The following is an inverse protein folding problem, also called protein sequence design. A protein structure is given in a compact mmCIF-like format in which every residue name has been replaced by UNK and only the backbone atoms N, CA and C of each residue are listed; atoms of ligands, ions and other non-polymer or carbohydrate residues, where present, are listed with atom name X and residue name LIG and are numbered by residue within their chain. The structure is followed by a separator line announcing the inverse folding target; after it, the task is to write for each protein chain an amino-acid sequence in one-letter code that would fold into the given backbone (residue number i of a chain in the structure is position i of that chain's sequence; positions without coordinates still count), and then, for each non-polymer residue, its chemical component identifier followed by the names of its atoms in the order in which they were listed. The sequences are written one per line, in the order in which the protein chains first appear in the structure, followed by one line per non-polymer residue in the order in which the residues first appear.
data_IF_394478152388
#
_entry.id   IF_394478152388
#
_cell.length_a   1.000
_cell.length_b   1.000
_cell.length_c   1.000
_cell.angle_alpha   90.00
_cell.angle_beta   90.00
_cell.angle_gamma   90.00
#
_symmetry.space_group_name_H-M   'P 1'
#
loop_
_entity.id
_entity.type
_entity.pdbx_description
1 polymer ?
#
# COMPACT_ATOMS: atom_id res chain seq x y z
N UNK A 1 -16.80 8.85 40.43
CA UNK A 1 -16.36 10.21 41.57
C UNK A 1 -15.08 10.07 41.55
N UNK A 2 -13.94 11.11 41.89
CA UNK A 2 -12.66 11.39 41.85
C UNK A 2 -11.93 11.23 40.76
N UNK A 3 -12.06 12.10 40.17
CA UNK A 3 -11.55 13.36 40.11
C UNK A 3 -9.80 13.42 40.74
N UNK A 4 -8.92 13.38 39.62
CA UNK A 4 -7.49 13.85 39.97
C UNK A 4 -6.65 14.49 39.23
N UNK A 5 -6.37 15.82 39.36
CA UNK A 5 -5.96 16.89 38.97
C UNK A 5 -4.82 17.02 39.19
N UNK A 6 -3.85 18.21 38.05
CA UNK A 6 -2.25 17.37 38.23
C UNK A 6 -1.62 18.74 39.08
N UNK A 7 -0.65 18.73 39.39
CA UNK A 7 -0.08 20.12 39.83
C UNK A 7 1.53 19.93 39.23
N UNK A 8 1.80 21.31 39.31
CA UNK A 8 2.98 22.39 39.27
C UNK A 8 3.11 23.44 38.02
N UNK A 9 3.24 24.18 38.04
CA UNK A 9 3.68 25.57 38.62
C UNK A 9 4.91 25.54 38.80
N UNK A 10 5.34 26.83 37.69
CA UNK A 10 6.31 28.20 37.94
C UNK A 10 7.85 27.68 38.16
N UNK A 11 8.80 28.85 38.46
CA UNK A 11 8.22 30.27 37.67
C UNK A 11 9.24 30.78 36.79
N UNK A 12 8.79 31.82 35.72
CA UNK A 12 9.51 32.80 35.78
C UNK A 12 10.64 33.29 35.88
N UNK A 13 11.27 34.14 34.89
CA UNK A 13 12.16 35.12 34.59
C UNK A 13 13.71 35.60 35.63
N UNK A 14 14.39 35.61 35.00
CA UNK A 14 16.03 35.91 35.33
C UNK A 14 16.01 36.96 34.89
N UNK A 15 15.70 38.31 35.10
CA UNK A 15 16.83 39.65 34.67
C UNK A 15 17.54 39.69 35.78
N UNK A 16 18.68 39.72 34.93
CA UNK A 16 20.15 40.45 35.23
C UNK A 16 20.92 41.09 34.55
N UNK A 17 20.76 42.30 34.11
CA UNK A 17 21.97 43.61 34.55
C UNK A 17 23.23 43.43 34.87
N UNK A 18 23.65 43.46 34.36
CA UNK A 18 25.08 44.11 34.23
C UNK A 18 25.31 44.94 33.03
N UNK A 19 25.36 46.17 32.93
CA UNK A 19 25.95 47.25 33.26
C UNK A 19 27.75 46.99 32.61
N UNK A 20 27.99 47.58 31.36
CA UNK A 20 28.87 48.25 30.69
C UNK A 20 28.39 49.58 29.93
N UNK A 21 28.57 50.99 30.24
CA UNK A 21 28.63 51.65 29.92
C UNK A 21 30.01 52.27 29.07
N UNK A 22 30.59 52.22 27.61
CA UNK A 22 30.86 52.74 27.00
C UNK A 22 30.06 53.45 26.62
N UNK A 23 30.26 54.92 26.90
CA UNK A 23 29.69 56.35 26.54
C UNK A 23 31.52 56.53 24.76
N UNK A 24 30.78 56.82 23.49
CA UNK A 24 31.74 56.55 22.55
C UNK A 24 31.62 58.24 22.15
N UNK A 25 33.01 58.78 22.23
CA UNK A 25 33.22 59.84 21.99
C UNK A 25 32.30 61.14 20.95
N UNK A 26 31.90 62.03 20.75
CA UNK A 26 31.20 62.44 19.82
C UNK A 26 32.00 63.89 19.06
N UNK A 27 33.33 63.44 18.32
CA UNK A 27 34.83 64.25 18.09
C UNK A 27 34.69 63.53 16.50
N UNK A 28 34.53 62.79 15.93
CA UNK A 28 34.80 61.85 14.99
C UNK A 28 34.21 62.03 14.01
N UNK A 29 33.52 63.12 13.56
CA UNK A 29 32.62 63.48 12.65
C UNK A 29 33.71 63.90 11.32
N UNK A 30 34.14 62.05 10.57
CA UNK A 30 34.72 62.56 9.05
C UNK A 30 33.89 62.47 8.20
N UNK A 31 34.17 62.44 6.63
CA UNK A 31 33.05 62.98 6.43
C UNK A 31 31.69 61.87 6.10
N UNK A 32 30.29 61.88 6.05
CA UNK A 32 29.25 61.38 5.26
C UNK A 32 30.14 61.28 3.47
N UNK A 33 30.16 60.07 3.42
CA UNK A 33 30.69 59.54 2.74
C UNK A 33 29.65 59.29 2.21
N UNK A 34 28.68 59.45 0.77
CA UNK A 34 27.47 59.44 0.19
C UNK A 34 27.66 57.84 -0.29
N UNK A 35 27.43 56.60 0.93
CA UNK A 35 27.19 55.54 0.70
C UNK A 35 26.41 55.40 -0.08
N UNK A 36 26.91 54.96 -1.24
CA UNK A 36 25.86 55.37 -2.75
C UNK A 36 24.87 54.79 -2.69
N UNK A 37 23.58 55.44 -2.82
CA UNK A 37 22.63 55.01 -3.47
C UNK A 37 22.63 53.76 -4.71
N UNK A 38 23.58 53.39 -4.63
CA UNK A 38 23.91 52.67 -6.42
C UNK A 38 24.27 51.27 -6.30
N UNK A 39 24.61 50.51 -4.72
CA UNK A 39 24.52 49.09 -4.66
C UNK A 39 23.31 48.89 -4.21
N UNK A 40 22.40 49.50 -4.57
CA UNK A 40 20.94 48.70 -4.45
C UNK A 40 20.21 48.68 -6.01
N UNK A 41 21.11 48.72 -6.96
CA UNK A 41 21.33 48.04 -7.80
C UNK A 41 20.70 46.56 -7.60
N UNK A 42 19.80 46.33 -7.82
CA UNK A 42 19.23 44.80 -8.01
C UNK A 42 20.16 44.87 -9.46
N UNK A 43 21.56 43.45 -9.27
CA UNK A 43 21.74 42.71 -10.43
C UNK A 43 20.45 42.07 -10.63
N UNK A 44 19.85 42.40 -11.57
CA UNK A 44 18.95 41.58 -12.40
C UNK A 44 20.11 40.70 -13.42
N UNK A 45 20.36 39.83 -12.50
CA UNK A 45 20.65 38.66 -13.42
C UNK A 45 19.79 38.17 -14.08
N UNK A 46 20.27 38.57 -15.68
CA UNK A 46 19.17 37.69 -16.46
C UNK A 46 19.70 36.73 -16.49
N UNK A 47 18.80 35.14 -16.25
CA UNK A 47 18.91 33.97 -16.45
C UNK A 47 19.74 33.55 -18.35
N UNK A 48 20.45 33.58 -18.10
CA UNK A 48 21.48 32.84 -19.09
C UNK A 48 20.63 31.85 -20.50
N UNK A 49 20.97 32.47 -21.29
CA UNK A 49 20.06 31.12 -22.33
C UNK A 49 20.75 29.75 -22.31
N UNK A 50 21.85 29.95 -21.71
CA UNK A 50 22.50 28.57 -21.64
C UNK A 50 22.43 27.69 -20.45
N UNK A 51 21.72 29.04 -19.19
CA UNK A 51 21.32 28.36 -17.92
C UNK A 51 19.81 27.54 -18.19
N UNK A 52 18.82 28.41 -19.19
CA UNK A 52 18.11 27.65 -19.40
C UNK A 52 18.06 26.14 -20.58
N UNK A 53 18.72 26.58 -21.12
CA UNK A 53 18.98 25.26 -21.87
C UNK A 53 19.51 24.23 -21.15
N UNK A 54 20.29 24.71 -20.11
CA UNK A 54 20.58 23.51 -19.42
C UNK A 54 19.72 22.83 -18.58
N UNK A 55 18.48 23.45 -17.97
CA UNK A 55 17.99 23.33 -17.12
C UNK A 55 16.75 22.83 -17.87
N UNK A 56 16.44 22.98 -18.78
CA UNK A 56 15.59 21.95 -19.86
C UNK A 56 16.19 20.87 -20.29
N UNK A 57 17.62 19.99 -20.43
CA UNK A 57 18.39 19.51 -20.21
C UNK A 57 18.39 18.40 -19.31
N UNK A 58 18.47 19.24 -17.79
CA UNK A 58 18.57 18.16 -16.45
C UNK A 58 16.63 17.82 -16.61
N UNK A 59 16.07 18.48 -16.60
CA UNK A 59 14.62 18.23 -16.69
C UNK A 59 14.08 17.30 -17.77
N UNK A 60 14.75 17.30 -18.95
CA UNK A 60 14.22 16.35 -20.11
C UNK A 60 15.10 14.81 -19.72
N UNK A 61 16.22 15.18 -18.51
CA UNK A 61 16.55 13.53 -17.97
C UNK A 61 15.93 13.09 -17.08
N UNK A 62 15.73 13.69 -16.26
CA UNK A 62 14.65 13.54 -14.96
C UNK A 62 13.50 13.25 -14.95
N UNK A 63 12.67 14.04 -15.69
CA UNK A 63 11.41 13.48 -16.00
C UNK A 63 10.80 12.20 -16.64
N UNK A 64 11.95 11.43 -17.09
CA UNK A 64 11.84 10.23 -17.67
C UNK A 64 11.78 8.86 -16.79
N UNK A 65 12.96 9.17 -16.20
CA UNK A 65 12.99 8.43 -14.70
C UNK A 65 12.25 8.22 -13.71
N UNK A 66 11.44 9.45 -13.28
CA UNK A 66 10.52 9.60 -12.26
C UNK A 66 9.04 9.02 -12.66
N UNK A 67 8.67 9.03 -14.22
CA UNK A 67 7.61 8.04 -14.89
C UNK A 67 7.45 7.11 -14.94
N UNK A 68 8.93 6.29 -15.13
CA UNK A 68 9.40 4.83 -15.14
C UNK A 68 8.90 4.09 -14.15
N UNK A 69 9.19 5.23 -12.44
CA UNK A 69 9.33 4.68 -11.39
C UNK A 69 7.49 4.53 -11.21
N UNK A 70 6.70 5.68 -11.41
CA UNK A 70 5.48 5.83 -11.11
C UNK A 70 4.89 4.76 -12.03
N UNK A 71 4.91 4.28 -13.83
CA UNK A 71 4.57 3.11 -14.66
C UNK A 71 4.85 2.29 -13.49
N UNK A 72 5.69 1.67 -13.67
CA UNK A 72 6.02 0.10 -12.52
C UNK A 72 5.08 0.08 -11.22
N UNK A 73 5.07 1.16 -10.36
CA UNK A 73 3.97 1.13 -9.26
C UNK A 73 2.49 0.80 -9.59
N UNK A 74 1.84 1.78 -11.15
CA UNK A 74 0.79 1.39 -11.51
C UNK A 74 0.38 0.09 -12.13
N UNK A 75 1.79 -0.54 -12.36
CA UNK A 75 1.19 -2.31 -13.31
C UNK A 75 1.54 -2.94 -11.93
N UNK A 76 2.15 -2.56 -10.91
CA UNK A 76 2.34 -3.66 -9.57
C UNK A 76 1.03 -3.71 -8.76
N UNK A 77 0.15 -2.26 -8.87
CA UNK A 77 -1.26 -2.15 -8.28
C UNK A 77 -1.87 -2.98 -8.94
N UNK A 78 -1.84 -2.62 -10.34
CA UNK A 78 -3.11 -2.99 -11.07
C UNK A 78 -3.02 -4.76 -11.16
N UNK A 79 -1.79 -5.41 -11.29
CA UNK A 79 -1.69 -7.29 -10.58
C UNK A 79 -1.94 -7.47 -9.60
N UNK A 80 -1.63 -6.51 -8.31
CA UNK A 80 -2.54 -6.42 -7.27
C UNK A 80 -3.82 -6.72 -7.17
N UNK A 81 -4.45 -5.82 -7.68
CA UNK A 81 -6.29 -5.68 -7.72
C UNK A 81 -6.61 -6.89 -8.80
N UNK A 82 -5.92 -7.06 -9.58
CA UNK A 82 -6.44 -8.24 -10.77
C UNK A 82 -6.12 -9.69 -9.73
N UNK A 83 -5.60 -10.30 -8.89
CA UNK A 83 -5.21 -11.00 -8.26
C UNK A 83 -6.18 -10.99 -6.65
N UNK A 84 -6.95 -9.94 -6.29
CA UNK A 84 -7.48 -9.71 -5.24
C UNK A 84 -9.08 -9.94 -6.29
N UNK A 85 -9.63 -9.89 -7.13
CA UNK A 85 -10.29 -9.92 -7.81
C UNK A 85 -10.76 -11.80 -8.73
N UNK A 86 -9.37 -12.54 -8.72
CA UNK A 86 -9.31 -13.65 -8.86
C UNK A 86 -9.93 -14.21 -7.74
N UNK A 87 -9.16 -14.04 -6.48
CA UNK A 87 -9.21 -14.80 -5.08
C UNK A 87 -11.04 -14.70 -4.42
N UNK A 88 -11.29 -13.45 -4.56
CA UNK A 88 -12.62 -12.89 -4.38
C UNK A 88 -13.69 -13.95 -5.24
N UNK A 89 -13.26 -14.10 -6.80
CA UNK A 89 -13.69 -15.50 -7.58
C UNK A 89 -14.04 -16.67 -7.31
N UNK A 90 -12.77 -17.12 -6.99
CA UNK A 90 -12.49 -18.36 -6.40
C UNK A 90 -13.09 -18.87 -4.72
N UNK A 91 -13.33 -17.67 -4.21
CA UNK A 91 -13.70 -17.83 -2.92
C UNK A 91 -15.28 -17.94 -3.26
N UNK A 92 -16.08 -17.08 -3.98
CA UNK A 92 -17.34 -17.30 -4.61
C UNK A 92 -17.84 -18.59 -5.04
N UNK A 93 -16.39 -19.28 -5.87
CA UNK A 93 -16.58 -20.53 -6.80
C UNK A 93 -16.98 -21.97 -5.60
N UNK A 94 -15.92 -21.49 -4.32
CA UNK A 94 -15.79 -22.38 -3.44
C UNK A 94 -17.54 -22.32 -2.71
N UNK A 95 -18.01 -20.92 -2.55
CA UNK A 95 -19.14 -21.03 -1.04
C UNK A 95 -20.30 -21.91 -2.44
N UNK A 96 -20.12 -21.29 -3.80
CA UNK A 96 -21.23 -22.68 -4.43
C UNK A 96 -21.41 -23.60 -5.02
N UNK A 97 -19.79 -23.67 -4.77
CA UNK A 97 -19.74 -25.94 -5.03
C UNK A 97 -20.20 -26.40 -3.87
N UNK A 98 -19.78 -25.44 -2.64
CA UNK A 98 -19.85 -26.41 -1.32
C UNK A 98 -21.59 -26.11 -0.80
N UNK A 99 -22.15 -25.26 -1.61
CA UNK A 99 -23.66 -25.07 -1.50
C UNK A 99 -24.53 -26.02 -2.32
N UNK A 100 -23.79 -26.58 -3.53
CA UNK A 100 -24.27 -27.11 -4.48
C UNK A 100 -23.60 -28.57 -4.35
N UNK A 101 -22.99 -28.76 -3.25
CA UNK A 101 -22.19 -30.18 -2.84
C UNK A 101 -23.37 -31.43 -3.07
N UNK A 102 -23.23 -32.57 -4.29
CA UNK A 102 -24.25 -33.64 -3.88
C UNK A 102 -23.92 -34.60 -3.61
N UNK A 103 -22.37 -34.86 -3.49
CA UNK A 103 -21.76 -35.53 -3.25
C UNK A 103 -20.90 -36.21 -4.48
N UNK A 104 -20.97 -35.62 -5.44
CA UNK A 104 -20.58 -36.03 -7.09
C UNK A 104 -18.72 -35.67 -6.55
N UNK A 105 -17.79 -36.42 -6.84
CA UNK A 105 -17.00 -35.89 -7.01
C UNK A 105 -16.16 -35.79 -8.02
N UNK A 106 -15.62 -35.12 -9.15
CA UNK A 106 -14.72 -34.96 -10.01
C UNK A 106 -14.17 -33.17 -10.37
N UNK A 107 -14.40 -32.77 -11.33
CA UNK A 107 -13.78 -32.13 -12.27
C UNK A 107 -14.30 -31.32 -13.26
N UNK A 108 -15.25 -29.90 -12.84
CA UNK A 108 -15.89 -28.85 -13.46
C UNK A 108 -15.05 -27.47 -13.89
N UNK A 109 -15.11 -27.35 -15.01
CA UNK A 109 -14.24 -26.01 -15.83
C UNK A 109 -15.18 -25.23 -16.33
N UNK A 110 -15.46 -24.01 -16.51
CA UNK A 110 -16.07 -22.85 -17.69
C UNK A 110 -15.01 -21.90 -16.73
N UNK A 111 -15.63 -20.82 -17.62
CA UNK A 111 -15.05 -19.25 -17.97
C UNK A 111 -16.48 -18.20 -17.48
N UNK A 112 -16.28 -17.37 -17.09
CA UNK A 112 -16.75 -15.66 -17.27
C UNK A 112 -16.11 -14.94 -17.90
N UNK A 113 -17.03 -13.53 -17.59
CA UNK A 113 -16.06 -12.18 -18.03
C UNK A 113 -14.67 -12.26 -17.30
N UNK A 114 -14.41 -12.51 -16.09
CA UNK A 114 -13.45 -12.01 -15.36
C UNK A 114 -11.63 -13.33 -15.47
N UNK A 115 -12.59 -14.23 -15.30
CA UNK A 115 -11.31 -15.45 -15.34
C UNK A 115 -12.03 -17.16 -16.04
N UNK A 116 -10.77 -17.76 -16.52
CA UNK A 116 -11.11 -19.22 -16.82
C UNK A 116 -11.35 -19.75 -15.33
N UNK A 117 -11.44 -20.99 -15.47
CA UNK A 117 -12.08 -21.74 -13.73
C UNK A 117 -12.03 -23.04 -14.00
N UNK A 118 -11.39 -23.67 -12.66
CA UNK A 118 -11.46 -25.11 -12.88
C UNK A 118 -11.91 -25.62 -11.56
N UNK A 119 -12.75 -26.31 -11.11
CA UNK A 119 -13.22 -26.50 -9.59
C UNK A 119 -12.67 -28.42 -9.58
N UNK A 120 -11.97 -28.90 -8.63
CA UNK A 120 -11.82 -30.32 -8.64
C UNK A 120 -12.15 -30.90 -7.44
N UNK A 121 -12.73 -31.93 -6.94
CA UNK A 121 -13.25 -32.17 -6.12
C UNK A 121 -13.12 -33.79 -5.83
N UNK A 122 -12.08 -34.10 -4.76
CA UNK A 122 -11.67 -35.27 -3.95
C UNK A 122 -12.59 -35.69 -2.60
N UNK A 123 -12.18 -37.60 -2.92
CA UNK A 123 -12.61 -37.36 -1.25
C UNK A 123 -11.52 -37.94 -0.62
N UNK A 124 -11.27 -36.98 0.42
CA UNK A 124 -10.44 -37.07 1.61
C UNK A 124 -10.67 -38.49 1.72
N UNK A 125 -8.91 -39.79 1.47
CA UNK A 125 -9.45 -41.39 2.02
C UNK A 125 -8.89 -40.79 3.84
N UNK A 126 -9.76 -41.54 4.53
CA UNK A 126 -9.27 -41.60 6.03
C UNK A 126 -9.43 -42.78 6.04
N UNK A 127 -7.60 -43.49 6.29
CA UNK A 127 -7.30 -44.72 6.36
C UNK A 127 -8.21 -45.47 7.72
N UNK A 128 -8.82 -44.95 8.00
CA UNK A 128 -9.72 -45.86 9.03
C UNK A 128 -11.26 -46.05 8.93
N UNK A 129 -11.08 -47.20 7.63
CA UNK A 129 -12.28 -47.37 7.79
C UNK A 129 -13.27 -47.78 8.72
N UNK A 130 -12.82 -48.43 9.59
CA UNK A 130 -14.08 -48.91 11.24
C UNK A 130 -14.20 -47.30 11.88
N UNK A 131 -13.77 -46.06 11.78
CA UNK A 131 -13.91 -45.22 12.14
C UNK A 131 -15.60 -44.62 11.33
N UNK A 132 -15.53 -44.91 10.07
CA UNK A 132 -16.85 -44.79 8.49
C UNK A 132 -17.98 -45.53 9.49
N UNK A 133 -18.08 -46.36 9.96
CA UNK A 133 -19.00 -47.68 10.45
C UNK A 133 -19.45 -46.85 12.09
N UNK A 134 -18.65 -45.89 12.60
CA UNK A 134 -19.37 -45.72 14.41
C UNK A 134 -19.58 -44.29 14.29
N UNK A 135 -19.44 -43.23 13.03
CA UNK A 135 -19.77 -42.16 13.13
C UNK A 135 -21.14 -41.60 12.43
N UNK A 136 -21.92 -40.75 12.53
CA UNK A 136 -22.86 -40.22 11.34
C UNK A 136 -22.23 -39.45 10.46
N UNK A 137 -21.94 -40.43 9.36
CA UNK A 137 -21.61 -40.24 7.63
C UNK A 137 -21.24 -38.92 7.46
N UNK A 138 -19.99 -38.23 7.96
CA UNK A 138 -19.48 -37.18 8.07
C UNK A 138 -18.54 -37.44 7.03
N UNK A 139 -18.00 -37.18 5.88
CA UNK A 139 -17.22 -37.36 4.82
C UNK A 139 -16.67 -36.15 4.43
N UNK A 140 -15.20 -36.15 5.08
CA UNK A 140 -14.45 -35.22 4.25
C UNK A 140 -13.69 -35.11 3.05
N UNK A 141 -13.74 -34.06 2.62
CA UNK A 141 -13.47 -33.60 0.99
C UNK A 141 -12.99 -32.65 0.79
N UNK A 142 -11.73 -32.43 -0.61
CA UNK A 142 -10.68 -31.64 -0.57
C UNK A 142 -11.42 -30.97 -2.11
N UNK A 143 -11.20 -29.95 -1.70
CA UNK A 143 -11.58 -28.83 -2.84
C UNK A 143 -10.62 -28.12 -3.45
N UNK A 144 -10.17 -28.09 -4.49
CA UNK A 144 -9.31 -27.38 -5.42
C UNK A 144 -10.04 -26.53 -6.73
N UNK A 145 -9.54 -25.39 -6.47
CA UNK A 145 -10.07 -24.14 -7.26
C UNK A 145 -9.04 -23.48 -7.59
N UNK A 146 -9.28 -23.46 -8.86
CA UNK A 146 -8.49 -22.83 -10.04
C UNK A 146 -9.07 -21.50 -10.61
N UNK A 147 -8.29 -20.49 -10.84
CA UNK A 147 -8.59 -19.59 -11.49
C UNK A 147 -7.67 -18.48 -12.18
N UNK A 148 -7.76 -18.38 -13.37
CA UNK A 148 -6.69 -17.80 -14.48
C UNK A 148 -7.62 -16.61 -15.39
N UNK A 149 -7.03 -15.53 -15.16
CA UNK A 149 -6.67 -14.29 -15.88
C UNK A 149 -6.47 -13.98 -17.21
N UNK A 150 -7.63 -13.61 -18.02
CA UNK A 150 -6.58 -13.40 -19.93
C UNK A 150 -4.87 -12.68 -19.41
N UNK A 151 -4.89 -12.14 -18.62
CA UNK A 151 -3.76 -11.55 -18.32
C UNK A 151 -2.47 -12.39 -17.92
N UNK A 152 -2.95 -13.76 -17.86
CA UNK A 152 -1.96 -14.88 -17.38
C UNK A 152 -1.49 -15.28 -15.98
N UNK A 153 -2.58 -14.15 -14.97
CA UNK A 153 -2.70 -14.53 -13.64
C UNK A 153 -3.20 -15.35 -12.58
N UNK A 154 -2.74 -16.48 -11.78
CA UNK A 154 -3.30 -17.84 -11.98
C UNK A 154 -3.42 -17.56 -10.39
N UNK A 155 -4.40 -17.88 -9.60
CA UNK A 155 -4.67 -18.08 -7.91
C UNK A 155 -5.37 -19.63 -7.80
N UNK A 156 -4.95 -20.22 -7.10
CA UNK A 156 -5.18 -21.33 -6.38
C UNK A 156 -5.47 -21.06 -5.09
N UNK A 157 -7.02 -21.80 -4.78
CA UNK A 157 -7.35 -21.60 -3.61
C UNK A 157 -7.54 -23.69 -3.39
N UNK A 158 -7.53 -23.96 -2.12
CA UNK A 158 -7.31 -25.47 -1.59
C UNK A 158 -8.09 -25.02 0.02
N UNK A 159 -9.38 -26.06 -0.60
CA UNK A 159 -9.89 -25.87 1.28
C UNK A 159 -10.17 -27.41 1.25
N UNK A 160 -10.31 -27.86 2.30
CA UNK A 160 -11.72 -29.04 2.99
C UNK A 160 -12.91 -28.35 3.78
N UNK A 161 -13.62 -29.35 3.21
CA UNK A 161 -14.71 -29.20 4.27
C UNK A 161 -15.54 -30.55 4.50
N UNK A 162 -16.47 -30.74 5.42
CA UNK A 162 -16.97 -31.82 5.89
C UNK A 162 -18.01 -32.03 5.19
N UNK A 163 -18.52 -32.63 4.75
CA UNK A 163 -20.39 -33.07 4.08
C UNK A 163 -20.94 -34.31 4.86
N UNK A 164 -22.04 -33.62 5.50
CA UNK A 164 -22.53 -34.78 6.04
C UNK A 164 -23.79 -35.34 4.74
N UNK A 165 -23.62 -36.94 5.08
CA UNK A 165 -24.14 -37.92 4.14
C UNK A 165 -25.80 -37.53 4.72
N UNK A 166 -26.46 -37.10 3.49
CA UNK A 166 -28.22 -37.25 3.82
C UNK A 166 -28.50 -38.33 3.36
N UNK A 167 -28.69 -39.43 4.79
CA UNK A 167 -29.28 -40.60 4.66
C UNK A 167 -30.36 -41.11 3.59
N UNK A 168 -30.04 -41.68 2.98
CA UNK A 168 -31.22 -41.81 1.82
C UNK A 168 -32.12 -43.05 2.40
#
# INVERSE_FOLDING_TARGET
MNADQPPDARPVMSCREAADARIPDPMDQAPIGTRSAADARSRSRGFSLLEALAAIALLAIALPATVSVFSGAASRASLADARHDLLRRAEDLVTITRAEFSGRFGRTAGSDAIARWTVETTPLTDPDENARRAAPSTVPVHLKVMTQSRQNVTVALETMFLFREQGR
#
